data_IF_072326550313
#
_entry.id   IF_072326550313
#
_cell.length_a   1.000
_cell.length_b   1.000
_cell.length_c   1.000
_cell.angle_alpha   90.00
_cell.angle_beta   90.00
_cell.angle_gamma   90.00
#
_symmetry.space_group_name_H-M   'P 1'
#
loop_
_entity.id
_entity.type
_entity.pdbx_description
1 polymer ?
#
# COMPACT_ATOMS: atom_id res chain seq x y z
N UNK A 1 24.96 -0.94 0.55
CA UNK A 1 23.93 -0.61 -0.41
C UNK A 1 22.46 -1.47 0.34
N UNK A 2 21.70 -0.08 0.86
CA UNK A 2 20.52 -0.95 1.72
C UNK A 2 19.74 -1.67 0.82
N UNK A 3 19.04 -2.71 1.45
CA UNK A 3 18.03 -3.58 0.21
C UNK A 3 17.02 -2.88 0.43
N UNK A 4 16.03 -3.18 -0.50
CA UNK A 4 14.26 -3.32 -1.04
C UNK A 4 13.87 -3.33 0.35
N UNK A 5 14.31 -4.78 1.36
CA UNK A 5 13.72 -5.34 1.99
C UNK A 5 14.02 -4.36 3.49
N UNK A 6 14.94 -4.08 3.66
CA UNK A 6 15.51 -3.15 4.59
C UNK A 6 14.39 -1.81 4.92
N UNK A 7 14.86 -1.16 3.91
CA UNK A 7 13.81 -0.19 3.34
C UNK A 7 12.31 -0.15 3.39
N UNK A 8 11.82 -1.25 3.57
CA UNK A 8 10.35 -1.78 3.79
C UNK A 8 10.70 -1.83 5.48
N UNK A 9 11.49 -2.30 5.89
CA UNK A 9 11.17 -3.01 7.27
C UNK A 9 11.52 -1.29 8.29
N UNK A 10 12.38 -0.39 7.16
CA UNK A 10 12.79 0.59 8.37
C UNK A 10 11.61 1.77 8.58
N UNK A 11 10.73 1.92 7.01
CA UNK A 11 9.72 2.54 7.00
C UNK A 11 8.67 1.90 7.97
N UNK A 12 8.56 0.31 8.13
CA UNK A 12 7.64 -0.33 8.99
C UNK A 12 7.60 0.35 10.23
N UNK A 13 8.96 0.21 10.94
CA UNK A 13 9.28 0.75 12.24
C UNK A 13 9.45 2.36 12.52
N UNK A 14 9.38 2.95 11.45
CA UNK A 14 9.34 4.58 12.05
C UNK A 14 7.77 5.13 11.92
N UNK A 15 7.00 4.41 11.01
CA UNK A 15 5.48 4.09 11.08
C UNK A 15 5.07 4.08 12.30
N UNK A 16 5.23 2.68 12.54
CA UNK A 16 4.45 2.03 13.78
C UNK A 16 5.14 2.97 15.16
N UNK A 17 6.69 3.26 15.45
CA UNK A 17 7.24 4.08 16.19
C UNK A 17 6.26 5.12 16.11
N UNK A 18 5.73 6.11 15.64
CA UNK A 18 4.76 7.09 14.93
C UNK A 18 2.88 6.76 15.67
N UNK A 19 2.96 5.49 15.44
CA UNK A 19 1.53 4.95 15.93
C UNK A 19 0.71 5.43 14.69
N UNK A 20 1.50 5.32 13.72
CA UNK A 20 0.57 5.66 12.38
C UNK A 20 0.39 3.90 11.39
N UNK A 21 -0.61 3.84 11.71
CA UNK A 21 -1.53 2.59 10.80
C UNK A 21 -1.34 2.77 9.45
N UNK A 22 -0.58 1.63 9.12
CA UNK A 22 -0.46 1.17 7.39
C UNK A 22 -0.93 0.08 7.02
N UNK A 23 -0.33 -0.41 5.76
CA UNK A 23 -0.08 -1.68 5.52
C UNK A 23 0.55 -1.49 3.85
N UNK A 24 1.78 -2.27 3.71
CA UNK A 24 1.71 -2.26 2.09
C UNK A 24 1.25 -3.03 1.52
N UNK A 25 0.91 -2.59 0.06
CA UNK A 25 1.01 -2.92 -1.00
C UNK A 25 1.25 -3.28 -2.43
N UNK A 26 0.51 -3.14 -3.42
CA UNK A 26 1.89 -3.17 -4.74
C UNK A 26 1.88 -4.61 -5.09
N UNK A 27 3.24 -4.67 -5.34
CA UNK A 27 3.78 -5.46 -5.31
C UNK A 27 4.64 -7.13 -4.35
N UNK A 28 5.01 -6.44 -3.24
CA UNK A 28 4.50 -6.79 -2.10
C UNK A 28 3.87 -7.26 -1.57
N UNK A 29 2.30 -7.09 -1.27
CA UNK A 29 0.88 -7.67 -1.05
C UNK A 29 0.65 -8.50 -1.84
N UNK A 30 1.02 -8.36 -3.31
CA UNK A 30 1.10 -9.81 -4.18
C UNK A 30 1.66 -10.81 -4.17
N UNK A 31 2.65 -10.54 -3.94
CA UNK A 31 3.91 -11.79 -3.39
C UNK A 31 3.14 -12.45 -2.11
N UNK A 32 3.09 -12.10 -0.96
CA UNK A 32 2.03 -12.73 -0.02
C UNK A 32 1.09 -12.95 -0.62
N UNK A 33 -0.08 -13.11 -0.98
CA UNK A 33 -1.29 -13.49 -2.04
C UNK A 33 -1.13 -14.48 -2.82
N UNK A 34 -0.09 -14.73 -3.79
CA UNK A 34 0.51 -15.51 -4.52
C UNK A 34 1.09 -16.26 -4.39
N UNK A 35 2.01 -16.17 -3.34
CA UNK A 35 3.38 -16.90 -2.95
C UNK A 35 4.07 -17.07 -3.98
N UNK A 36 4.50 -16.02 -4.83
CA UNK A 36 5.41 -15.83 -5.93
C UNK A 36 5.78 -14.27 -5.93
N UNK A 37 7.30 -14.46 -5.34
CA UNK A 37 7.70 -12.96 -5.32
C UNK A 37 8.13 -12.05 -6.55
N UNK A 38 7.45 -11.02 -7.14
CA UNK A 38 8.00 -10.40 -8.23
C UNK A 38 9.00 -9.28 -7.83
N UNK A 39 9.69 -9.38 -8.93
CA UNK A 39 10.48 -7.72 -8.85
C UNK A 39 10.33 -7.06 -8.48
N UNK A 40 10.21 -5.82 -8.14
CA UNK A 40 9.90 -4.75 -7.83
C UNK A 40 11.01 -3.62 -7.42
N UNK A 41 10.53 -2.68 -7.91
CA UNK A 41 11.83 -1.32 -7.33
C UNK A 41 11.01 -0.15 -6.39
N UNK A 42 9.63 -0.15 -6.24
CA UNK A 42 8.58 0.45 -5.91
C UNK A 42 7.78 0.21 -4.50
N UNK A 43 8.34 1.15 -3.70
CA UNK A 43 7.39 0.33 -2.03
C UNK A 43 5.78 1.32 -2.24
N UNK A 44 5.09 0.39 -1.97
CA UNK A 44 3.29 1.07 -2.23
C UNK A 44 3.10 0.47 -0.74
N UNK A 45 2.50 2.01 -0.16
CA UNK A 45 2.13 2.06 1.44
C UNK A 45 0.37 2.86 0.82
N UNK A 46 -0.40 2.05 2.14
CA UNK A 46 -1.76 3.16 2.02
C UNK A 46 -1.62 3.26 4.05
N UNK A 47 -2.18 4.80 4.37
CA UNK A 47 -1.35 5.38 5.08
C UNK A 47 -2.92 5.61 5.30
N UNK A 48 -3.56 5.08 6.91
CA UNK A 48 -4.52 5.05 7.04
C UNK A 48 -5.01 6.37 8.07
N UNK A 49 -5.00 7.25 7.58
CA UNK A 49 -4.87 8.87 7.89
C UNK A 49 -5.13 9.50 6.76
N UNK A 50 -5.98 10.64 7.45
CA UNK A 50 -6.51 11.36 6.10
C UNK A 50 -5.16 12.35 5.58
N UNK A 51 -5.59 13.13 4.24
CA UNK A 51 -4.24 13.51 3.91
C UNK A 51 -4.21 15.13 4.46
N UNK A 52 -5.15 15.18 5.18
CA UNK A 52 -4.67 16.69 5.98
C UNK A 52 -3.33 16.73 7.21
N UNK A 53 -3.82 15.17 7.52
CA UNK A 53 -2.55 14.65 9.05
C UNK A 53 -0.94 14.44 8.37
N UNK A 54 -0.72 14.73 6.99
CA UNK A 54 0.34 14.23 6.32
C UNK A 54 1.88 14.73 6.80
N UNK A 55 1.54 15.87 8.24
CA UNK A 55 2.56 16.17 8.75
C UNK A 55 3.22 14.71 10.11
N UNK A 56 2.15 14.42 10.12
CA UNK A 56 2.60 13.07 11.07
C UNK A 56 3.35 12.50 10.27
N UNK A 57 3.31 11.69 9.08
CA UNK A 57 4.32 10.96 8.16
C UNK A 57 5.52 11.51 7.81
N UNK A 58 5.36 12.53 7.52
CA UNK A 58 6.32 13.63 7.35
C UNK A 58 7.55 13.34 8.21
N UNK A 59 6.64 13.59 9.64
CA UNK A 59 7.70 13.72 10.81
C UNK A 59 8.14 12.74 11.02
N UNK A 60 7.39 11.50 11.05
CA UNK A 60 7.87 10.12 11.18
C UNK A 60 9.04 9.29 9.78
N UNK A 61 8.72 9.86 8.76
CA UNK A 61 9.79 9.36 8.01
C UNK A 61 11.05 10.31 7.35
N UNK A 62 11.04 11.43 7.97
CA UNK A 62 12.00 12.52 8.19
C UNK A 62 13.44 12.12 8.06
N UNK A 63 14.14 11.27 8.62
CA UNK A 63 15.38 10.59 8.87
C UNK A 63 16.15 10.16 7.10
N UNK A 64 14.82 9.30 6.83
CA UNK A 64 15.46 8.52 5.19
C UNK A 64 14.31 8.90 3.98
N UNK A 65 13.11 9.94 4.09
CA UNK A 65 12.01 10.45 3.05
C UNK A 65 12.23 12.13 3.43
N UNK A 66 12.72 13.11 2.30
CA UNK A 66 12.23 14.49 2.10
C UNK A 66 11.07 14.49 1.19
N UNK A 67 10.05 15.51 1.93
CA UNK A 67 8.95 15.47 1.41
C UNK A 67 9.08 17.22 0.63
N UNK A 68 9.11 17.04 -0.65
CA UNK A 68 8.66 18.54 -1.41
C UNK A 68 7.00 19.15 -1.32
N UNK A 69 7.11 20.95 -1.31
CA UNK A 69 6.01 21.42 -1.04
C UNK A 69 4.99 20.78 -2.51
N UNK A 70 5.29 20.59 -3.45
CA UNK A 70 4.87 20.20 -4.79
C UNK A 70 4.02 18.81 -4.43
N UNK A 71 5.26 17.93 -3.84
CA UNK A 71 4.77 16.71 -3.65
C UNK A 71 3.22 16.90 -2.27
N UNK A 72 3.64 17.46 -1.17
CA UNK A 72 2.49 17.69 -0.35
C UNK A 72 1.32 18.41 -0.78
N UNK A 73 1.27 19.36 -1.74
CA UNK A 73 0.26 19.58 -2.68
C UNK A 73 0.01 18.88 -3.67
N UNK A 74 0.12 18.07 -4.30
CA UNK A 74 -0.28 16.88 -4.80
C UNK A 74 -1.20 15.69 -3.45
N UNK A 75 -0.60 15.39 -3.39
CA UNK A 75 -1.10 14.72 -1.60
C UNK A 75 -2.61 15.36 -1.37
N UNK A 76 -2.39 16.55 -0.88
CA UNK A 76 -3.74 17.23 -0.59
C UNK A 76 -4.68 17.06 -1.59
N UNK A 77 -4.61 17.48 -2.39
CA UNK A 77 -5.51 17.39 -3.69
C UNK A 77 -5.82 15.89 -4.39
N UNK A 78 -5.26 14.84 -4.17
CA UNK A 78 -5.23 13.47 -4.69
C UNK A 78 -5.21 12.22 -4.11
N UNK A 79 -4.99 12.65 -2.42
CA UNK A 79 -4.80 11.78 -1.58
C UNK A 79 -3.56 10.70 -1.84
N UNK A 80 -2.77 10.92 -2.64
CA UNK A 80 -2.02 10.50 -2.99
C UNK A 80 -0.58 10.48 -3.25
N UNK A 81 0.64 10.31 -3.01
CA UNK A 81 1.86 11.34 -3.60
C UNK A 81 3.35 10.01 -3.70
N UNK A 82 4.11 10.21 -4.68
CA UNK A 82 5.37 9.76 -5.00
C UNK A 82 6.29 10.11 -4.12
N UNK A 83 7.38 9.44 -3.36
CA UNK A 83 7.97 10.20 -2.98
C UNK A 83 9.54 9.37 -3.01
N UNK A 84 10.83 9.88 -2.81
CA UNK A 84 11.74 8.73 -2.67
C UNK A 84 12.98 8.72 -1.38
N UNK A 85 13.31 7.36 -1.43
CA UNK A 85 14.17 7.13 -0.58
C UNK A 85 15.71 7.11 -1.32
N UNK A 86 16.43 7.91 -1.68
CA UNK A 86 17.57 7.85 -2.48
C UNK A 86 16.63 7.65 -4.15
N UNK A 87 16.94 6.95 -4.55
CA UNK A 87 16.32 5.87 -5.99
C UNK A 87 15.31 5.21 -5.76
N UNK A 88 14.99 4.86 -4.53
CA UNK A 88 13.52 4.06 -4.60
C UNK A 88 12.79 4.59 -4.29
N UNK A 89 11.41 4.60 -5.38
CA UNK A 89 10.06 5.17 -5.35
C UNK A 89 9.35 4.73 -3.87
N UNK A 90 8.46 5.72 -3.49
CA UNK A 90 7.53 4.92 -2.37
C UNK A 90 6.21 5.83 -2.54
N UNK A 91 5.28 4.96 -3.12
CA UNK A 91 4.24 5.92 -3.28
C UNK A 91 3.30 5.36 -1.68
N UNK A 92 2.82 6.51 -1.56
CA UNK A 92 2.20 7.22 -0.78
C UNK A 92 0.71 7.18 -0.88
N UNK A 93 -0.58 6.16 -0.43
CA UNK A 93 -1.88 6.30 -0.68
C UNK A 93 -2.61 7.02 0.80
N UNK A 94 -2.89 7.53 0.93
CA UNK A 94 -3.71 8.61 2.22
C UNK A 94 -5.36 8.03 2.33
N UNK A 95 -6.10 8.52 3.26
CA UNK A 95 -7.64 8.00 3.49
C UNK A 95 -8.37 9.01 2.48
N UNK A 96 -9.19 8.75 1.32
CA UNK A 96 -9.76 9.49 0.60
C UNK A 96 -11.27 8.78 0.38
N UNK A 97 -11.84 7.74 1.30
CA UNK A 97 -13.11 7.43 0.96
C UNK A 97 -13.03 5.95 2.26
N UNK A 98 -14.74 5.96 2.32
CA UNK A 98 -14.57 5.15 3.42
C UNK A 98 -14.22 3.37 3.32
N UNK A 99 -13.96 3.45 1.68
CA UNK A 99 -13.14 2.14 1.70
C UNK A 99 -11.72 1.71 2.64
N UNK A 100 -10.93 2.96 2.55
CA UNK A 100 -10.01 2.86 3.29
C UNK A 100 -10.12 2.86 4.58
N UNK A 101 -10.94 2.78 5.41
CA UNK A 101 -11.47 2.66 6.90
C UNK A 101 -11.70 1.08 6.51
N UNK A 102 -12.60 1.02 6.37
CA UNK A 102 -12.52 -0.81 5.94
C UNK A 102 -11.45 -1.80 5.92
N UNK A 103 -10.05 -1.00 4.97
CA UNK A 103 -8.82 -2.15 4.80
C UNK A 103 -8.56 -1.33 6.11
N UNK A 104 -8.23 -0.30 6.63
CA UNK A 104 -7.55 -0.53 8.05
C UNK A 104 -7.32 -1.25 9.19
N UNK A 105 -8.99 -2.12 9.03
CA UNK A 105 -9.92 -3.12 9.85
C UNK A 105 -9.44 -4.66 9.62
N UNK A 106 -8.83 -4.74 8.17
CA UNK A 106 -8.86 -6.04 7.85
C UNK A 106 -7.23 -6.25 6.62
N UNK A 107 -6.50 -5.66 7.57
CA UNK A 107 -5.04 -5.93 7.20
C UNK A 107 -4.93 -7.30 7.00
N UNK A 108 -3.95 -7.65 6.41
CA UNK A 108 -3.30 -9.02 6.26
C UNK A 108 -1.80 -8.65 7.23
N UNK A 109 -0.91 -9.86 7.77
CA UNK A 109 0.42 -10.04 8.28
C UNK A 109 1.14 -10.69 6.91
N UNK A 110 2.57 -10.33 6.80
CA UNK A 110 3.39 -10.68 5.69
C UNK A 110 4.69 -11.01 6.68
N UNK A 111 5.67 -11.86 6.45
CA UNK A 111 6.87 -12.71 7.27
C UNK A 111 8.21 -11.47 6.04
N UNK A 112 9.08 -10.63 6.47
CA UNK A 112 9.83 -10.27 5.89
C UNK A 112 10.60 -10.28 6.44
N UNK A 113 11.98 -11.40 6.33
CA UNK A 113 13.15 -11.18 6.75
C UNK A 113 13.08 -11.71 8.84
N UNK A 114 12.07 -12.29 8.61
CA UNK A 114 11.94 -12.81 10.23
C UNK A 114 10.69 -11.97 11.15
N UNK A 115 10.86 -10.37 10.29
CA UNK A 115 9.91 -9.06 11.32
C UNK A 115 8.19 -9.53 10.28
N UNK A 116 7.21 -9.74 10.94
CA UNK A 116 5.87 -9.27 10.78
C UNK A 116 5.69 -7.98 10.26
N UNK A 117 5.21 -7.93 9.22
CA UNK A 117 4.61 -6.26 8.53
C UNK A 117 3.10 -6.52 8.36
N UNK A 118 2.14 -5.34 7.94
CA UNK A 118 1.05 -5.37 8.11
C UNK A 118 1.23 -4.90 6.49
N UNK A 119 -0.03 -5.95 5.37
CA UNK A 119 0.45 -5.86 4.13
C UNK A 119 -1.51 -5.71 3.96
N UNK A 120 -1.75 -5.33 2.72
CA UNK A 120 -3.08 -4.91 2.24
C UNK A 120 -3.65 -6.71 2.13
N UNK A 121 -4.79 -7.07 2.57
CA UNK A 121 -5.65 -8.75 2.25
C UNK A 121 -5.83 -8.25 0.66
N UNK A 122 -5.79 -10.01 0.45
CA UNK A 122 -6.43 -10.00 -1.44
C UNK A 122 -7.50 -9.63 -1.62
N UNK A 123 -8.53 -9.18 -1.01
CA UNK A 123 -9.89 -8.68 -1.08
C UNK A 123 -9.19 -7.13 -1.84
N UNK A 124 -8.75 -6.44 -1.06
CA UNK A 124 -8.34 -4.89 -0.84
C UNK A 124 -7.46 -4.69 -1.92
N UNK A 125 -6.31 -5.82 -2.12
CA UNK A 125 -5.49 -5.64 -3.24
C UNK A 125 -6.05 -5.86 -4.57
N UNK A 126 -7.04 -6.91 -4.75
CA UNK A 126 -7.87 -6.83 -6.07
C UNK A 126 -8.85 -6.10 -6.24
N UNK A 127 -9.30 -5.48 -5.24
CA UNK A 127 -10.42 -4.05 -5.55
C UNK A 127 -9.34 -3.11 -6.19
N UNK A 128 -8.03 -2.83 -5.42
CA UNK A 128 -7.27 -1.94 -6.24
C UNK A 128 -6.94 -1.74 -7.57
N UNK A 129 -6.69 -2.84 -7.98
CA UNK A 129 -6.01 -3.53 -8.97
C UNK A 129 -7.08 -3.36 -9.93
N UNK A 130 -8.56 -3.94 -9.67
CA UNK A 130 -9.87 -3.73 -10.79
C UNK A 130 -9.97 -1.96 -11.03
N UNK A 131 -9.52 -1.55 -10.22
CA UNK A 131 -10.00 0.34 -10.22
C UNK A 131 -9.04 1.10 -11.07
N UNK A 132 -7.93 0.18 -11.07
CA UNK A 132 -6.32 0.89 -12.06
C UNK A 132 -6.80 0.42 -12.99
N UNK A 133 -7.29 -0.55 -13.35
CA UNK A 133 -7.30 -0.96 -14.43
C UNK A 133 -6.62 -1.34 -15.97
N UNK A 134 -5.34 -1.02 -15.60
CA UNK A 134 -4.04 -1.24 -16.14
C UNK A 134 -3.92 -3.15 -16.91
N UNK A 135 -3.21 -2.99 -17.93
CA UNK A 135 -3.07 -4.79 -18.37
C UNK A 135 -2.35 -5.45 -17.35
N UNK A 136 -1.69 -4.99 -16.79
CA UNK A 136 -0.61 -5.75 -15.87
C UNK A 136 -2.00 -5.91 -14.73
N UNK A 137 -2.59 -4.77 -14.19
CA UNK A 137 -3.41 -5.23 -12.76
C UNK A 137 -4.43 -6.50 -13.23
N UNK A 138 -4.94 -6.56 -14.58
CA UNK A 138 -6.02 -8.11 -14.92
C UNK A 138 -4.87 -9.26 -14.59
N UNK A 139 -3.76 -9.14 -15.37
CA UNK A 139 -2.89 -10.41 -15.67
C UNK A 139 -2.61 -10.59 -13.91
N UNK A 140 -2.29 -9.86 -13.10
CA UNK A 140 -2.58 -9.73 -11.13
C UNK A 140 -3.61 -10.30 -11.09
N UNK A 141 -4.85 -9.88 -11.24
CA UNK A 141 -5.96 -10.23 -10.73
C UNK A 141 -6.31 -11.92 -11.36
N UNK A 142 -5.71 -12.16 -12.70
CA UNK A 142 -6.42 -12.91 -13.09
C UNK A 142 -5.33 -14.13 -12.22
N UNK A 143 -3.80 -13.86 -11.79
CA UNK A 143 -2.94 -15.02 -10.89
C UNK A 143 -3.92 -15.48 -9.23
N UNK A 144 -3.82 -13.99 -9.17
CA UNK A 144 -4.88 -13.95 -7.55
C UNK A 144 -6.16 -14.76 -7.66
N UNK A 145 -6.73 -14.93 -8.67
CA UNK A 145 -8.56 -15.70 -8.81
C UNK A 145 -7.49 -17.11 -8.87
N UNK A 146 -6.28 -17.44 -9.50
CA UNK A 146 -5.75 -19.06 -9.94
C UNK A 146 -5.65 -19.39 -8.34
N UNK A 147 -5.59 -18.77 -7.37
CA UNK A 147 -4.81 -19.02 -6.12
C UNK A 147 -5.83 -19.22 -5.46
N UNK A 148 -7.27 -18.22 -5.32
CA UNK A 148 -8.23 -18.99 -5.31
C UNK A 148 -8.05 -18.53 -3.39
N UNK A 149 -7.47 -17.92 -2.94
CA UNK A 149 -7.38 -17.17 -1.64
C UNK A 149 -7.99 -16.10 -1.06
N UNK A 150 -8.99 -15.36 -1.75
CA UNK A 150 -9.78 -14.66 -1.26
C UNK A 150 -11.26 -14.20 -1.31
N UNK A 151 -12.34 -13.82 -1.01
CA UNK A 151 -13.76 -13.91 -1.30
C UNK A 151 -14.00 -12.98 -2.21
N UNK A 152 -14.08 -13.50 -3.31
CA UNK A 152 -14.66 -12.86 -5.16
C UNK A 152 -15.63 -12.05 -5.19
N UNK A 153 -16.55 -12.92 -4.31
CA UNK A 153 -18.31 -12.15 -3.88
C UNK A 153 -17.81 -10.98 -3.46
N UNK A 154 -17.36 -10.96 -2.15
CA UNK A 154 -16.92 -9.28 -1.22
C UNK A 154 -16.57 -8.27 -2.30
N UNK A 155 -15.79 -8.81 -3.04
CA UNK A 155 -14.52 -7.82 -3.97
C UNK A 155 -16.21 -7.56 -5.11
N UNK A 156 -16.40 -8.48 -5.53
CA UNK A 156 -17.76 -8.15 -6.71
C UNK A 156 -18.53 -7.03 -6.24
N UNK A 157 -19.18 -7.24 -4.70
CA UNK A 157 -19.80 -6.42 -3.89
C UNK A 157 -19.06 -4.99 -4.11
N UNK A 158 -18.07 -4.54 -3.52
CA UNK A 158 -17.62 -3.58 -3.38
C UNK A 158 -17.65 -2.66 -4.61
N UNK A 159 -16.94 -3.44 -5.68
CA UNK A 159 -16.89 -3.05 -6.89
C UNK A 159 -18.23 -2.04 -7.28
N UNK A 160 -19.04 -3.27 -7.37
CA UNK A 160 -20.32 -2.57 -7.50
C UNK A 160 -21.04 -1.84 -6.81
N UNK A 161 -20.97 -1.06 -5.49
CA UNK A 161 -21.07 -0.14 -4.99
C UNK A 161 -20.39 0.97 -5.02
N UNK A 162 -18.88 0.70 -5.75
CA UNK A 162 -17.53 1.89 -6.27
C UNK A 162 -18.00 2.46 -7.61
N UNK A 163 -18.56 1.47 -8.28
CA UNK A 163 -18.31 2.12 -10.09
C UNK A 163 -19.90 2.40 -10.48
N UNK A 164 -20.73 1.57 -9.44
CA UNK A 164 -22.37 2.37 -9.82
C UNK A 164 -23.14 1.30 -10.85
#
# INVERSE_FOLDING_TARGET
MISLADRILTIHELLDKADVAHAFGGALALAYCTGEPRATRDIDINIFLPAEEVSVVQKALRSVIEFTESQLRYLQAEGQTRVFWDDTPVDLFFNVSDLHQHMSMKTSQGLLDGVEIPVLSAEFLAIFKAMFNRTKDWADLEAMVEEGKFDSDFVISQLADLLG
#
